data_IF_017172630689
#
_entry.id   IF_017172630689
#
_cell.length_a   1.000
_cell.length_b   1.000
_cell.length_c   1.000
_cell.angle_alpha   90.00
_cell.angle_beta   90.00
_cell.angle_gamma   90.00
#
_symmetry.space_group_name_H-M   'P 1'
#
loop_
_entity.id
_entity.type
_entity.pdbx_description
1 polymer ?
#
# COMPACT_ATOMS: atom_id res chain seq x y z
N UNK A 1 3.79 -7.45 10.22
CA UNK A 1 4.03 -7.00 9.02
C UNK A 1 5.07 -7.69 8.03
N UNK A 2 4.69 -8.37 6.66
CA UNK A 2 5.52 -9.07 6.14
C UNK A 2 5.96 -8.07 4.38
N UNK A 3 7.00 -7.95 4.25
CA UNK A 3 7.30 -7.73 3.37
C UNK A 3 8.49 -8.56 2.65
N UNK A 4 7.90 -8.92 1.14
CA UNK A 4 8.98 -9.89 0.58
C UNK A 4 9.76 -10.97 1.30
N UNK A 5 8.38 -11.73 2.30
CA UNK A 5 8.81 -13.04 2.66
C UNK A 5 9.45 -12.88 4.12
N UNK A 6 9.60 -11.72 4.66
CA UNK A 6 10.38 -11.05 6.15
C UNK A 6 9.12 -10.74 6.85
N UNK A 7 9.11 -11.03 8.37
CA UNK A 7 7.99 -10.41 8.88
C UNK A 7 8.81 -9.83 10.04
N UNK A 8 8.17 -8.57 10.88
CA UNK A 8 8.70 -7.73 11.72
C UNK A 8 7.98 -7.60 12.40
N UNK A 9 8.28 -7.78 14.01
CA UNK A 9 7.09 -7.44 14.74
C UNK A 9 7.82 -5.94 15.94
N UNK A 10 8.59 -5.69 15.30
CA UNK A 10 8.73 -4.05 16.07
C UNK A 10 9.61 -3.49 14.92
N UNK A 11 10.03 -2.37 14.75
CA UNK A 11 10.86 -1.39 13.65
C UNK A 11 10.00 -0.99 12.49
N UNK A 12 10.56 -0.62 11.19
CA UNK A 12 10.30 -0.19 10.07
C UNK A 12 10.79 -1.41 9.25
N UNK A 13 9.77 -1.18 8.10
CA UNK A 13 10.74 -1.93 6.57
C UNK A 13 11.17 -0.25 5.60
N UNK A 14 12.29 -0.52 5.15
CA UNK A 14 12.93 0.80 4.67
C UNK A 14 11.56 0.53 3.91
N UNK A 15 11.64 1.87 2.74
CA UNK A 15 11.16 2.03 1.51
C UNK A 15 11.39 1.38 0.05
N UNK A 16 10.76 1.16 -0.94
CA UNK A 16 10.79 0.10 -1.84
C UNK A 16 12.51 1.09 -2.29
N UNK A 17 13.22 0.13 -2.27
CA UNK A 17 14.62 0.79 -3.26
C UNK A 17 15.00 2.05 -2.74
N UNK A 18 14.96 2.55 -1.59
CA UNK A 18 15.35 3.41 -1.01
C UNK A 18 17.09 3.42 -1.37
N UNK A 19 16.93 5.02 -1.96
CA UNK A 19 18.12 5.53 -2.56
C UNK A 19 18.40 6.87 -1.32
N UNK A 20 19.50 7.85 -1.75
CA UNK A 20 19.49 8.63 -0.74
C UNK A 20 18.60 9.86 -0.87
N UNK A 21 18.16 10.02 0.55
CA UNK A 21 17.35 10.45 0.89
C UNK A 21 17.95 11.88 0.62
N UNK A 22 17.32 12.95 0.17
CA UNK A 22 17.99 14.54 0.04
C UNK A 22 16.32 15.42 0.43
N UNK A 23 17.34 16.61 1.18
CA UNK A 23 15.93 17.39 2.04
C UNK A 23 15.60 18.73 0.77
N UNK A 24 14.33 18.02 0.09
CA UNK A 24 13.97 19.05 -1.08
C UNK A 24 12.30 18.81 -1.04
N UNK A 25 11.67 19.97 -1.11
CA UNK A 25 10.55 20.00 -1.46
C UNK A 25 9.71 18.71 -2.61
N UNK A 26 8.68 18.11 -1.86
CA UNK A 26 8.13 17.11 -2.73
C UNK A 26 9.11 15.89 -3.14
N UNK A 27 10.41 15.89 -2.17
CA UNK A 27 11.59 14.72 -2.60
C UNK A 27 11.03 12.94 -3.00
N UNK A 28 11.02 12.75 -4.02
CA UNK A 28 10.40 11.24 -4.08
C UNK A 28 11.76 10.34 -5.06
N UNK A 29 11.92 9.23 -4.55
CA UNK A 29 12.79 8.36 -4.92
C UNK A 29 12.84 8.31 -6.24
N UNK A 30 13.70 8.54 -7.15
CA UNK A 30 13.59 8.74 -8.81
C UNK A 30 14.35 7.31 -9.56
N UNK A 31 14.72 6.09 -8.26
CA UNK A 31 15.06 4.74 -8.87
C UNK A 31 14.00 3.70 -8.31
N UNK A 32 12.88 3.76 -7.43
CA UNK A 32 12.33 2.92 -7.23
C UNK A 32 11.09 3.51 -6.74
N UNK A 33 10.30 4.28 -6.55
CA UNK A 33 9.41 4.95 -6.62
C UNK A 33 7.74 3.30 -6.82
N UNK A 34 7.24 3.62 -5.95
CA UNK A 34 5.76 2.62 -6.31
C UNK A 34 4.78 2.88 -7.10
N UNK A 35 4.77 4.65 -6.55
CA UNK A 35 3.28 5.84 -6.93
C UNK A 35 4.14 6.04 -8.10
N UNK A 36 3.06 6.37 -8.88
CA UNK A 36 3.07 7.43 -9.95
C UNK A 36 3.11 8.99 -9.41
N UNK A 37 3.81 10.43 -10.22
CA UNK A 37 4.23 11.56 -10.00
C UNK A 37 3.03 12.16 -9.26
N UNK A 38 2.77 13.33 -8.06
CA UNK A 38 1.92 14.04 -7.87
C UNK A 38 0.63 14.46 -9.02
N UNK A 39 -0.83 14.34 -8.83
CA UNK A 39 -1.32 14.76 -10.19
C UNK A 39 -2.11 13.39 -10.72
N UNK A 40 -1.19 12.63 -10.53
CA UNK A 40 -1.51 10.95 -11.83
C UNK A 40 -2.14 10.11 -10.87
N UNK A 41 -3.07 9.17 -11.33
CA UNK A 41 -4.00 8.46 -10.49
C UNK A 41 -2.92 6.90 -10.69
N UNK A 42 -2.88 6.42 -9.10
CA UNK A 42 -2.08 5.27 -8.89
C UNK A 42 -3.62 3.83 -8.78
N UNK A 43 -2.84 3.26 -9.30
CA UNK A 43 -3.88 1.77 -9.03
C UNK A 43 -4.03 0.98 -8.09
N UNK A 44 -4.60 0.91 -6.88
CA UNK A 44 -4.85 -0.07 -5.53
C UNK A 44 -5.07 -0.86 -5.77
N UNK A 45 -4.99 -1.79 -5.43
CA UNK A 45 -5.49 -3.73 -5.34
C UNK A 45 -5.34 -4.05 -3.98
N UNK A 46 -6.59 -4.24 -3.35
CA UNK A 46 -6.53 -5.06 -2.36
C UNK A 46 -7.17 -6.63 -2.00
N UNK A 47 -6.53 -7.59 -1.48
CA UNK A 47 -7.07 -8.90 -1.79
C UNK A 47 -7.55 -9.30 -0.44
N UNK A 48 -8.60 -9.60 -0.26
CA UNK A 48 -8.80 -10.04 1.57
C UNK A 48 -9.13 -11.11 1.27
N UNK A 49 -8.63 -12.71 1.86
CA UNK A 49 -8.84 -13.55 1.69
C UNK A 49 -9.09 -14.39 2.79
N UNK A 50 -9.73 -14.99 3.58
CA UNK A 50 -10.24 -15.06 4.77
C UNK A 50 -9.48 -14.07 5.84
N UNK A 51 -8.04 -14.49 6.71
CA UNK A 51 -7.45 -13.70 7.27
C UNK A 51 -6.36 -13.28 6.97
N UNK A 52 -5.97 -13.40 5.90
CA UNK A 52 -4.90 -12.97 4.93
C UNK A 52 -5.13 -11.79 4.30
N UNK A 53 -4.29 -10.61 4.15
CA UNK A 53 -4.36 -9.16 2.86
C UNK A 53 -3.11 -9.33 1.94
N UNK A 54 -3.05 -9.04 1.23
CA UNK A 54 -2.63 -8.68 0.44
C UNK A 54 -2.68 -7.04 -0.58
N UNK A 55 -1.95 -6.42 -0.53
CA UNK A 55 -2.25 -4.91 -0.88
C UNK A 55 -0.94 -4.66 -2.12
N UNK A 56 -1.28 -4.28 -2.99
CA UNK A 56 -0.08 -3.63 -4.54
C UNK A 56 -0.86 -2.09 -4.70
N UNK A 57 0.23 -1.85 -4.88
CA UNK A 57 0.49 -0.28 -5.65
C UNK A 57 0.82 -0.47 -7.14
N UNK A 58 0.15 -0.01 -8.34
CA UNK A 58 0.59 0.16 -9.46
C UNK A 58 1.13 -1.55 -10.09
N UNK A 59 0.15 -2.93 -9.28
CA UNK A 59 0.72 -4.06 -10.18
C UNK A 59 1.70 -4.78 -8.84
N UNK A 60 2.54 -4.20 -7.98
CA UNK A 60 3.11 -4.33 -7.38
C UNK A 60 2.85 -4.78 -5.67
N UNK A 61 3.29 -6.05 -5.66
CA UNK A 61 2.78 -6.33 -4.05
C UNK A 61 3.90 -5.51 -2.97
N UNK A 62 3.26 -4.73 -2.20
CA UNK A 62 3.79 -3.62 -1.69
C UNK A 62 3.72 -4.25 0.25
N UNK A 63 2.57 -4.53 0.43
CA UNK A 63 2.25 -5.35 1.60
C UNK A 63 1.65 -6.85 1.72
N UNK A 64 2.16 -7.85 2.82
CA UNK A 64 1.35 -8.78 3.03
C UNK A 64 1.20 -9.00 4.55
N UNK A 65 -0.38 -9.96 4.97
CA UNK A 65 -0.34 -10.03 6.21
C UNK A 65 -1.83 -11.37 6.39
N UNK A 66 -1.09 -12.03 7.64
CA UNK A 66 -2.14 -13.08 7.83
C UNK A 66 -2.78 -12.76 9.13
N UNK A 67 -3.59 -13.73 10.00
CA UNK A 67 -4.21 -13.59 11.39
C UNK A 67 -4.43 -12.34 11.41
N UNK A 68 -5.14 -11.76 10.07
CA UNK A 68 -5.97 -10.34 10.72
C UNK A 68 -7.15 -10.60 11.80
N UNK A 69 -7.35 -10.17 12.88
CA UNK A 69 -8.64 -10.21 13.92
C UNK A 69 -9.46 -8.92 14.18
N UNK A 70 -10.34 -8.26 13.71
CA UNK A 70 -11.21 -9.29 13.38
C UNK A 70 -10.71 -9.57 11.30
N UNK A 71 -11.44 -10.50 10.97
CA UNK A 71 -10.86 -11.11 9.80
C UNK A 71 -12.22 -10.90 9.20
N UNK A 72 -12.87 -9.57 9.35
CA UNK A 72 -14.17 -9.35 7.97
C UNK A 72 -14.62 -7.87 9.30
N UNK A 73 -15.08 -7.01 8.09
CA UNK A 73 -15.55 -5.85 8.30
C UNK A 73 -16.15 -4.80 7.54
N UNK A 74 -16.33 -3.66 7.46
CA UNK A 74 -16.73 -2.81 6.35
C UNK A 74 -15.34 -1.98 5.80
N UNK A 75 -15.37 -1.95 4.67
CA UNK A 75 -14.16 -1.52 3.78
C UNK A 75 -14.31 0.44 4.22
N UNK A 76 -13.57 0.76 4.61
CA UNK A 76 -13.24 2.43 5.14
C UNK A 76 -12.46 3.12 3.82
N UNK A 77 -12.67 3.88 3.17
CA UNK A 77 -11.66 5.01 2.69
C UNK A 77 -11.33 6.18 3.55
N UNK A 78 -9.89 6.09 3.98
CA UNK A 78 -9.42 7.38 5.08
C UNK A 78 -8.90 8.57 4.27
N UNK A 79 -9.37 9.58 4.87
CA UNK A 79 -8.40 11.09 4.54
C UNK A 79 -7.76 11.48 5.57
N UNK A 80 -6.46 11.71 5.51
CA UNK A 80 -6.29 12.71 6.59
C UNK A 80 -5.22 13.65 6.48
N UNK A 81 -6.14 14.96 6.96
CA UNK A 81 -5.54 16.29 6.70
C UNK A 81 -4.83 16.86 4.75
N UNK A 82 -5.26 15.68 4.26
CA UNK A 82 -5.30 16.85 2.68
C UNK A 82 -6.22 16.12 1.64
N UNK A 83 -6.34 16.73 0.83
CA UNK A 83 -7.03 15.91 -0.06
C UNK A 83 -6.73 14.81 -0.85
N UNK A 84 -8.16 14.30 -1.52
CA UNK A 84 -7.96 12.96 -1.78
C UNK A 84 -8.89 12.84 -2.84
N UNK A 85 -8.29 12.41 -3.96
CA UNK A 85 -9.48 11.74 -5.19
C UNK A 85 -10.00 10.35 -5.44
N UNK A 86 -10.96 9.83 -5.41
CA UNK A 86 -10.89 7.77 -5.96
C UNK A 86 -11.98 8.26 -7.11
N UNK A 87 -11.39 7.03 -8.05
CA UNK A 87 -12.12 6.76 -9.22
C UNK A 87 -12.18 5.38 -8.90
N UNK A 88 -13.50 4.77 -9.75
CA UNK A 88 -13.28 3.35 -10.37
C UNK A 88 -13.14 2.29 -9.00
N UNK A 89 -13.84 2.70 -8.52
CA UNK A 89 -14.06 1.44 -6.69
C UNK A 89 -14.52 0.47 -7.40
N UNK A 90 -14.20 -0.44 -7.72
CA UNK A 90 -14.72 -2.18 -7.89
C UNK A 90 -14.64 -2.93 -6.82
N UNK A 91 -15.44 -3.81 -6.47
CA UNK A 91 -15.30 -4.80 -5.62
C UNK A 91 -16.10 -6.46 -6.09
N UNK A 92 -15.13 -7.14 -6.24
CA UNK A 92 -15.09 -8.62 -6.36
C UNK A 92 -15.08 -9.68 -5.47
N UNK A 93 -16.67 -10.56 -4.89
CA UNK A 93 -15.99 -11.66 -3.76
C UNK A 93 -15.02 -12.42 -4.43
N UNK A 94 -14.22 -13.05 -3.55
CA UNK A 94 -13.16 -14.05 -4.37
C UNK A 94 -14.03 -15.56 -4.18
N UNK A 95 -13.45 -16.27 -5.28
CA UNK A 95 -14.10 -17.88 -4.81
C UNK A 95 -13.77 -18.77 -3.91
#
# INVERSE_FOLDING_TARGET
LTVGGVTRSQGRFDRFGKGPWEDVVGYRDPANEVEKPHGEWNLLELVAAGDTVKYYVNGKLVNEGSGANPARGKILFQSEGAELFYRRIELEPLE
#
